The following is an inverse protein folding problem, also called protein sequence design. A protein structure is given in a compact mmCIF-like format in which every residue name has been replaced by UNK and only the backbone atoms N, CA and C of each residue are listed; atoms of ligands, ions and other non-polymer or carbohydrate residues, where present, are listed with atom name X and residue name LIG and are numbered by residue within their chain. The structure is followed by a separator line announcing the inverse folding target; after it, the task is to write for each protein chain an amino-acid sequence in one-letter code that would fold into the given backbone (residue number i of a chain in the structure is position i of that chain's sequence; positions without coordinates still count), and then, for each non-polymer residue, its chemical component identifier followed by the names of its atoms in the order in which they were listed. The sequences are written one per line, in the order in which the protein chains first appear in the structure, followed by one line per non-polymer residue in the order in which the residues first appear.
data_IF_959788941939
#
_entry.id   IF_959788941939
#
_cell.length_a   1.000
_cell.length_b   1.000
_cell.length_c   1.000
_cell.angle_alpha   90.00
_cell.angle_beta   90.00
_cell.angle_gamma   90.00
#
_symmetry.space_group_name_H-M   'P 1'
#
loop_
_entity.id
_entity.type
_entity.pdbx_description
1 polymer ?
#
# COMPACT_ATOMS: atom_id res chain seq x y z
N UNK A 1 7.31 -21.37 -42.74
CA UNK A 1 7.88 -21.30 -41.37
C UNK A 1 8.32 -20.09 -40.39
N UNK A 2 7.47 -19.08 -39.84
CA UNK A 2 8.06 -17.72 -39.44
C UNK A 2 7.08 -17.33 -38.44
N UNK A 3 6.09 -17.81 -37.70
CA UNK A 3 5.15 -16.93 -36.96
C UNK A 3 4.64 -17.60 -35.82
N UNK A 4 5.43 -18.08 -35.12
CA UNK A 4 5.04 -18.33 -33.42
C UNK A 4 5.89 -17.87 -32.49
N UNK A 5 7.14 -17.98 -33.00
CA UNK A 5 8.53 -17.31 -32.13
C UNK A 5 8.11 -15.76 -32.28
N UNK A 6 7.66 -15.04 -33.27
CA UNK A 6 7.84 -13.66 -32.99
C UNK A 6 6.11 -12.59 -32.18
N UNK A 7 5.12 -13.95 -32.26
CA UNK A 7 3.93 -13.99 -31.72
C UNK A 7 4.09 -13.82 -30.00
N UNK A 8 4.97 -14.90 -30.00
CA UNK A 8 5.41 -15.30 -28.40
C UNK A 8 6.38 -13.85 -27.16
N UNK A 9 7.09 -13.46 -28.26
CA UNK A 9 7.50 -12.29 -28.23
C UNK A 9 6.80 -11.00 -27.52
N UNK A 10 5.83 -10.71 -28.53
CA UNK A 10 4.95 -9.41 -28.56
C UNK A 10 3.94 -9.91 -27.27
N UNK A 11 3.70 -11.31 -27.04
CA UNK A 11 2.54 -11.70 -25.50
C UNK A 11 3.52 -11.10 -24.61
N UNK A 12 4.83 -11.75 -24.18
CA UNK A 12 5.43 -11.90 -22.99
C UNK A 12 5.74 -9.93 -22.96
N UNK A 13 6.42 -9.14 -23.91
CA UNK A 13 6.66 -7.62 -23.61
C UNK A 13 5.28 -6.87 -23.06
N UNK A 14 4.13 -7.08 -23.74
CA UNK A 14 2.98 -6.62 -23.64
C UNK A 14 2.65 -7.77 -22.06
N UNK A 15 2.26 -8.96 -21.98
CA UNK A 15 2.42 -8.78 -20.33
C UNK A 15 3.47 -8.10 -18.91
N UNK A 16 4.52 -8.15 -19.64
CA UNK A 16 5.45 -7.17 -18.89
C UNK A 16 4.83 -6.19 -18.70
N UNK A 17 4.82 -4.91 -19.94
CA UNK A 17 3.88 -3.92 -19.13
C UNK A 17 3.13 -4.00 -18.52
N UNK A 18 1.64 -4.75 -18.63
CA UNK A 18 0.66 -4.74 -18.04
C UNK A 18 1.29 -5.12 -17.02
N UNK A 19 2.32 -5.75 -16.36
CA UNK A 19 2.61 -6.51 -14.96
C UNK A 19 2.94 -5.11 -14.38
N UNK A 20 4.32 -4.18 -15.18
CA UNK A 20 4.39 -3.10 -14.56
C UNK A 20 3.78 -1.94 -14.25
N UNK A 21 2.70 -2.43 -15.05
CA UNK A 21 1.73 -0.30 -15.08
C UNK A 21 0.86 -1.14 -13.78
N UNK A 22 0.29 -2.42 -13.65
CA UNK A 22 -0.39 -2.87 -12.67
C UNK A 22 0.42 -2.85 -11.79
N UNK A 23 1.35 -2.85 -11.03
CA UNK A 23 2.88 -2.78 -10.15
C UNK A 23 2.42 -1.02 -10.27
N UNK A 24 3.00 -0.60 -10.65
CA UNK A 24 3.25 1.54 -10.70
C UNK A 24 1.94 1.50 -10.20
N UNK A 25 0.53 1.08 -10.38
CA UNK A 25 -1.14 1.40 -10.02
C UNK A 25 -0.69 1.21 -8.58
N UNK A 26 -0.35 -0.17 -8.08
CA UNK A 26 -0.49 -0.43 -6.73
C UNK A 26 0.09 0.63 -5.69
N UNK A 27 1.12 0.84 -6.10
CA UNK A 27 2.46 1.55 -5.69
C UNK A 27 1.98 2.59 -4.95
N UNK A 28 1.04 3.32 -6.21
CA UNK A 28 0.48 4.42 -6.01
C UNK A 28 -0.38 4.85 -5.20
N UNK A 29 -1.50 3.50 -4.34
CA UNK A 29 -2.49 3.60 -4.01
C UNK A 29 -2.24 3.69 -2.30
N UNK A 30 -2.81 4.83 -1.59
CA UNK A 30 -2.82 4.54 -0.50
C UNK A 30 -2.92 2.83 0.20
N UNK A 31 -2.68 2.89 1.56
CA UNK A 31 -2.91 2.02 2.69
C UNK A 31 -3.47 2.26 3.61
N UNK A 32 -4.27 1.85 3.84
CA UNK A 32 -5.50 1.99 5.29
C UNK A 32 -5.23 0.93 6.41
N UNK A 33 -5.56 0.98 7.42
CA UNK A 33 -5.41 0.37 8.89
C UNK A 33 -6.70 0.73 8.95
N UNK A 34 -7.97 -0.26 9.17
CA UNK A 34 -9.32 0.11 9.79
C UNK A 34 -8.63 -0.70 11.60
N UNK A 35 -8.60 0.45 12.23
CA UNK A 35 -8.50 -0.01 13.82
C UNK A 35 -9.34 -0.80 14.61
N UNK A 36 -9.19 -1.53 15.23
CA UNK A 36 -9.62 -3.08 15.83
C UNK A 36 -9.78 -2.64 17.25
N UNK A 37 -10.82 -3.33 18.09
CA UNK A 37 -11.33 -2.73 19.34
C UNK A 37 -9.87 -3.52 20.08
N UNK A 38 -9.28 -3.11 20.87
CA UNK A 38 -8.28 -2.76 22.07
C UNK A 38 -7.20 -2.35 21.25
N UNK A 39 -6.99 -2.28 19.93
CA UNK A 39 -5.55 -1.33 19.47
C UNK A 39 -4.91 -0.31 20.14
N UNK A 40 -3.75 0.18 19.80
CA UNK A 40 -3.33 1.03 20.47
C UNK A 40 -2.44 1.85 19.48
N UNK A 41 -2.47 2.96 19.12
CA UNK A 41 -1.51 3.61 17.97
C UNK A 41 0.20 3.34 18.22
N UNK A 42 0.50 2.80 19.11
CA UNK A 42 1.77 2.01 18.93
C UNK A 42 1.72 0.42 18.84
N UNK A 43 1.15 -0.03 18.88
CA UNK A 43 0.93 -1.40 18.05
C UNK A 43 0.49 -1.44 16.66
N UNK A 44 -0.42 -0.79 16.31
CA UNK A 44 -0.30 -0.09 14.87
C UNK A 44 0.79 0.02 14.07
N UNK A 45 1.27 1.33 14.67
CA UNK A 45 3.15 1.36 14.15
C UNK A 45 4.08 0.65 13.89
N UNK A 46 3.98 -0.06 15.15
CA UNK A 46 4.94 -1.19 14.94
C UNK A 46 4.70 -2.11 13.47
N UNK A 47 3.03 -2.44 13.42
CA UNK A 47 2.68 -3.68 12.44
C UNK A 47 3.33 -3.01 11.04
N UNK A 48 3.02 -1.29 10.69
CA UNK A 48 3.74 -1.20 9.67
C UNK A 48 4.93 -0.05 8.91
N UNK A 49 6.00 -0.69 10.37
CA UNK A 49 7.27 -0.15 10.66
C UNK A 49 7.45 0.94 10.96
N UNK A 50 6.33 1.85 11.47
CA UNK A 50 6.28 3.19 11.76
C UNK A 50 6.35 3.53 13.00
N UNK A 51 7.01 4.58 13.45
CA UNK A 51 6.92 5.35 14.52
C UNK A 51 5.25 5.72 15.08
N UNK A 52 4.84 5.95 16.60
CA UNK A 52 4.01 6.29 16.38
C UNK A 52 3.53 7.76 16.24
N UNK A 53 4.65 8.74 16.25
CA UNK A 53 4.51 9.60 15.72
C UNK A 53 4.66 10.19 14.23
N UNK A 54 4.94 9.51 13.41
CA UNK A 54 5.13 9.45 12.19
C UNK A 54 3.50 8.86 11.61
N UNK A 55 2.99 8.12 11.98
CA UNK A 55 1.73 7.60 12.10
C UNK A 55 0.88 8.26 12.26
N UNK A 56 0.97 9.63 13.86
CA UNK A 56 0.03 10.75 13.88
C UNK A 56 0.32 11.67 12.83
N UNK A 57 1.31 11.94 12.56
CA UNK A 57 2.11 13.12 11.19
C UNK A 57 0.67 12.97 10.00
N UNK A 58 1.24 11.26 9.57
CA UNK A 58 0.55 11.11 8.61
C UNK A 58 -0.99 11.18 8.50
N UNK A 59 -1.45 11.23 9.68
CA UNK A 59 -3.06 11.06 9.92
C UNK A 59 -3.40 12.49 10.50
N UNK A 60 -2.55 13.25 10.70
CA UNK A 60 -2.98 15.04 11.53
C UNK A 60 -3.39 15.04 12.86
N UNK A 61 -3.10 13.31 13.79
CA UNK A 61 -3.60 13.26 15.31
C UNK A 61 -2.84 13.88 15.73
N UNK A 62 -3.33 15.07 17.13
CA UNK A 62 -2.84 15.24 18.36
C UNK A 62 -1.90 14.65 19.09
N UNK A 63 -2.53 13.29 19.62
CA UNK A 63 -2.48 12.78 20.56
C UNK A 63 -2.30 11.19 19.78
N UNK A 64 -1.99 10.14 20.73
CA UNK A 64 -2.16 8.88 20.80
C UNK A 64 -4.02 8.12 21.13
N UNK A 65 -4.90 9.38 21.24
CA UNK A 65 -5.96 8.38 21.66
C UNK A 65 -6.79 8.68 20.03
N UNK A 66 -6.71 6.88 19.56
CA UNK A 66 -7.41 6.39 18.34
C UNK A 66 -8.81 5.33 19.00
N UNK A 67 -9.76 5.36 18.39
CA UNK A 67 -10.93 4.79 18.59
C UNK A 67 -11.11 3.60 17.65
N UNK A 68 -11.75 2.11 17.95
CA UNK A 68 -12.42 1.44 17.55
C UNK A 68 -13.03 1.66 15.99
N UNK A 69 -12.82 1.42 14.53
CA UNK A 69 -13.24 2.09 13.02
C UNK A 69 -13.03 2.73 12.70
N UNK A 70 -12.11 3.72 13.20
CA UNK A 70 -10.85 4.93 12.94
C UNK A 70 -10.46 4.23 11.43
N UNK A 71 -9.88 4.94 10.29
CA UNK A 71 -9.64 4.67 9.52
C UNK A 71 -8.13 5.34 9.59
N UNK A 72 -6.57 4.72 9.70
CA UNK A 72 -5.83 5.19 9.65
C UNK A 72 -4.76 5.24 8.39
N UNK A 73 -4.74 5.96 7.55
CA UNK A 73 -3.39 5.76 6.32
C UNK A 73 -2.01 5.72 7.26
N UNK A 74 -1.48 4.38 7.15
CA UNK A 74 -0.67 3.76 7.32
C UNK A 74 0.81 3.44 6.33
N UNK A 75 0.37 3.97 5.07
CA UNK A 75 1.20 4.51 3.94
C UNK A 75 0.98 5.02 3.38
N UNK A 76 1.36 6.32 2.80
CA UNK A 76 0.45 7.09 1.65
C UNK A 76 1.15 6.49 0.18
N UNK A 77 0.81 6.29 -0.71
CA UNK A 77 0.64 6.10 -2.05
C UNK A 77 2.55 6.79 -2.67
N UNK A 78 2.80 6.27 -3.74
CA UNK A 78 4.18 6.79 -3.97
C UNK A 78 2.98 7.96 -5.39
#
# INVERSE_FOLDING_TARGET
VMDRRLAAIRSEAERERRQQEYAAFLARQPVYHDVKFGEALSSIAEQYGLSPDSLKMLNGLTDDRIKAGQRLLVRPGL
#
